data_IF_987457593528
#
_entry.id   IF_987457593528
#
_cell.length_a   1.000
_cell.length_b   1.000
_cell.length_c   1.000
_cell.angle_alpha   90.00
_cell.angle_beta   90.00
_cell.angle_gamma   90.00
#
_symmetry.space_group_name_H-M   'P 1'
#
loop_
_entity.id
_entity.type
_entity.pdbx_description
1 polymer ?
#
# COMPACT_ATOMS: atom_id res chain seq x y z
N UNK A 1 -14.25 -7.32 11.48
CA UNK A 1 -13.92 -8.43 9.84
C UNK A 1 -14.28 -9.42 10.04
N UNK A 2 -14.95 -10.49 9.41
CA UNK A 2 -15.30 -11.42 9.46
C UNK A 2 -14.26 -12.68 8.49
N UNK A 3 -13.67 -11.89 7.61
CA UNK A 3 -12.63 -12.97 7.20
C UNK A 3 -11.37 -12.67 6.87
N UNK A 4 -10.56 -11.99 8.17
CA UNK A 4 -9.52 -11.90 8.56
C UNK A 4 -8.80 -11.42 8.07
N UNK A 5 -9.52 -10.43 6.76
CA UNK A 5 -8.63 -9.52 6.16
C UNK A 5 -7.96 -8.21 7.48
N UNK A 6 -7.37 -7.26 6.34
CA UNK A 6 -7.12 -5.63 7.37
C UNK A 6 -7.35 -4.86 6.14
N UNK A 7 -8.31 -3.94 6.66
CA UNK A 7 -8.89 -2.72 5.87
C UNK A 7 -7.86 -1.43 5.99
N UNK A 8 -7.54 -1.20 5.30
CA UNK A 8 -6.74 0.15 5.38
C UNK A 8 -6.89 1.00 4.25
N UNK A 9 -6.74 2.73 4.38
CA UNK A 9 -7.39 4.36 3.76
C UNK A 9 -5.95 4.11 2.49
N UNK A 10 -6.36 4.61 1.71
CA UNK A 10 -5.62 4.89 -0.14
C UNK A 10 -5.97 6.02 -0.37
N UNK A 11 -6.76 7.22 0.30
CA UNK A 11 -6.69 7.99 -0.04
C UNK A 11 -8.44 8.08 -0.47
N UNK A 12 -9.43 9.13 -0.57
CA UNK A 12 -10.40 9.45 -0.56
C UNK A 12 -11.28 9.32 -2.02
N UNK A 13 -10.19 10.04 -3.26
CA UNK A 13 -10.75 10.11 -4.57
C UNK A 13 -9.53 9.57 -4.72
N UNK A 14 -8.57 9.72 -4.53
CA UNK A 14 -7.59 8.79 -5.58
C UNK A 14 -7.51 9.74 -6.76
N UNK A 15 -7.43 10.89 -6.68
CA UNK A 15 -7.07 11.88 -8.18
C UNK A 15 -5.90 12.40 -8.24
N UNK A 16 -4.90 12.78 -7.32
CA UNK A 16 -3.29 12.75 -7.49
C UNK A 16 -2.36 12.47 -6.29
N UNK A 17 -1.73 12.38 -6.38
CA UNK A 17 -0.56 11.71 -5.80
C UNK A 17 -0.31 13.14 -4.66
N UNK A 18 -0.10 12.52 -3.07
CA UNK A 18 -0.65 13.33 -1.76
C UNK A 18 0.70 14.59 -1.67
N UNK A 19 1.76 14.12 -2.55
CA UNK A 19 3.18 14.84 -2.50
C UNK A 19 3.19 16.11 -3.51
N UNK A 20 1.99 16.37 -4.17
CA UNK A 20 1.49 17.30 -5.08
C UNK A 20 0.20 18.35 -4.89
N UNK A 21 -0.13 18.13 -3.35
CA UNK A 21 -1.59 18.50 -3.01
C UNK A 21 -1.08 19.46 -1.83
N UNK A 22 -2.15 20.13 -1.95
CA UNK A 22 -1.91 21.63 -0.85
C UNK A 22 -1.94 20.42 0.83
N UNK A 23 -1.81 21.48 1.74
CA UNK A 23 -1.74 20.56 3.16
C UNK A 23 -3.91 20.35 3.07
N UNK A 24 -4.40 21.19 3.10
CA UNK A 24 -6.02 20.94 3.17
C UNK A 24 -6.14 20.03 2.28
N UNK A 25 -6.30 19.93 1.04
CA UNK A 25 -6.54 18.86 0.38
C UNK A 25 -5.92 17.65 0.76
N UNK A 26 -4.64 17.17 1.23
CA UNK A 26 -3.89 16.05 1.92
C UNK A 26 -4.84 15.75 2.92
N UNK A 27 -5.03 16.27 4.23
CA UNK A 27 -6.15 16.27 5.21
C UNK A 27 -7.70 15.68 4.43
N UNK A 28 -8.16 16.05 3.63
CA UNK A 28 -8.57 15.83 3.02
C UNK A 28 -9.18 14.57 2.56
N UNK A 29 -7.99 14.17 1.63
CA UNK A 29 -7.85 12.75 1.54
C UNK A 29 -7.59 11.77 2.44
N UNK A 30 -6.99 12.13 3.37
CA UNK A 30 -6.45 11.21 4.61
C UNK A 30 -7.61 10.90 5.14
N UNK A 31 -8.33 12.01 6.36
CA UNK A 31 -9.82 11.82 6.97
C UNK A 31 -10.51 11.59 6.65
N UNK A 32 -11.17 11.79 5.29
CA UNK A 32 -12.52 11.75 4.91
C UNK A 32 -12.57 9.93 4.41
N UNK A 33 -11.19 9.48 4.17
CA UNK A 33 -11.34 8.00 4.08
C UNK A 33 -11.10 7.38 5.60
N UNK A 34 -10.71 8.05 6.59
CA UNK A 34 -10.85 7.56 7.49
C UNK A 34 -12.15 7.22 8.30
N UNK A 35 -12.68 8.48 8.26
CA UNK A 35 -14.30 8.62 8.79
C UNK A 35 -15.16 7.41 8.20
N UNK A 36 -14.86 6.95 6.89
CA UNK A 36 -15.44 5.95 6.18
C UNK A 36 -15.42 4.65 6.97
N UNK A 37 -14.01 4.58 7.38
CA UNK A 37 -13.14 3.17 7.61
C UNK A 37 -13.08 2.87 9.20
N UNK A 38 -13.81 4.29 10.05
CA UNK A 38 -13.59 3.92 11.64
C UNK A 38 -15.07 3.52 12.39
N UNK A 39 -15.93 3.08 11.24
CA UNK A 39 -16.88 1.69 11.33
C UNK A 39 -16.58 0.42 11.69
N UNK A 40 -15.25 0.06 10.82
CA UNK A 40 -14.73 -1.60 10.36
C UNK A 40 -13.72 -1.74 11.50
N UNK A 41 -13.32 -0.56 12.62
CA UNK A 41 -12.76 -0.89 13.71
C UNK A 41 -11.41 -1.34 14.23
N UNK A 42 -10.49 -1.05 12.63
CA UNK A 42 -9.32 -2.02 12.62
C UNK A 42 -8.39 -1.08 13.68
N UNK A 43 -7.21 -1.19 14.76
CA UNK A 43 -6.72 -0.39 15.62
C UNK A 43 -5.32 0.24 15.11
N UNK A 44 -4.87 -0.12 14.03
CA UNK A 44 -3.93 -0.32 13.54
C UNK A 44 -3.62 1.13 12.56
N UNK A 45 -4.91 1.79 12.16
CA UNK A 45 -5.18 2.67 10.58
C UNK A 45 -4.31 2.20 9.84
N UNK A 46 -4.15 1.41 9.44
CA UNK A 46 -3.47 1.44 7.83
C UNK A 46 -4.11 1.99 7.01
N UNK A 47 -2.58 2.83 6.63
CA UNK A 47 -2.66 3.56 5.54
C UNK A 47 -1.57 3.23 3.92
N UNK A 48 -1.79 3.48 3.04
CA UNK A 48 -1.09 3.36 1.30
C UNK A 48 -1.14 4.54 0.56
N UNK A 49 -0.28 5.38 0.49
CA UNK A 49 -0.11 6.42 -0.25
C UNK A 49 0.04 5.74 -2.10
N UNK A 50 -0.79 6.81 -2.99
CA UNK A 50 -0.84 6.38 -4.13
C UNK A 50 1.25 6.62 -4.63
N UNK A 51 1.25 5.33 -4.70
CA UNK A 51 2.92 5.40 -6.12
C UNK A 51 1.87 5.35 -7.60
N UNK A 52 2.86 6.12 -8.09
CA UNK A 52 2.57 6.54 -9.62
C UNK A 52 3.17 5.39 -10.23
N UNK A 53 2.45 4.57 -11.20
CA UNK A 53 2.66 2.96 -11.98
C UNK A 53 2.96 2.34 -10.89
N UNK A 54 3.06 1.89 -9.49
CA UNK A 54 3.61 1.79 -8.46
C UNK A 54 5.47 1.90 -8.07
N UNK A 55 5.85 3.41 -8.61
CA UNK A 55 6.71 3.91 -8.09
C UNK A 55 6.60 4.52 -6.49
N UNK A 56 7.57 4.33 -6.11
CA UNK A 56 7.79 4.72 -4.78
C UNK A 56 8.28 5.74 -4.77
N UNK A 57 8.04 7.38 -5.25
CA UNK A 57 8.64 8.37 -5.63
C UNK A 57 8.52 9.57 -4.78
N UNK A 58 9.35 11.03 -4.93
CA UNK A 58 8.99 11.70 -4.25
C UNK A 58 7.43 12.29 -4.16
N UNK A 59 7.04 12.12 -5.02
CA UNK A 59 5.23 12.84 -4.73
C UNK A 59 4.51 11.60 -4.37
N UNK A 60 4.92 10.38 -3.98
CA UNK A 60 3.72 9.94 -2.75
C UNK A 60 3.16 10.47 -2.00
N UNK A 61 4.01 11.43 -0.95
CA UNK A 61 3.80 11.85 0.24
C UNK A 61 4.56 13.68 0.11
N UNK A 62 3.78 14.22 1.16
CA UNK A 62 4.23 15.67 1.50
C UNK A 62 4.31 15.59 2.95
N UNK A 63 4.51 16.58 3.61
CA UNK A 63 5.09 16.50 4.83
C UNK A 63 3.82 16.90 5.60
N UNK A 64 2.46 17.12 5.12
CA UNK A 64 1.58 17.51 5.83
C UNK A 64 0.92 15.88 6.14
N UNK A 65 1.14 14.86 5.16
CA UNK A 65 0.77 13.37 5.15
C UNK A 65 1.77 12.82 6.21
N UNK A 66 2.88 12.85 6.40
CA UNK A 66 4.12 12.50 7.56
C UNK A 66 3.22 13.20 8.59
N UNK A 67 3.36 14.22 8.73
CA UNK A 67 3.15 14.88 10.02
C UNK A 67 1.74 14.29 11.06
N UNK A 68 0.70 14.02 9.42
CA UNK A 68 -0.70 13.44 10.20
C UNK A 68 -0.56 12.08 10.48
N UNK A 69 -0.10 11.47 10.07
CA UNK A 69 0.09 10.39 9.44
C UNK A 69 0.83 9.50 11.32
N UNK A 70 1.77 10.33 11.54
CA UNK A 70 2.59 10.54 12.85
C UNK A 70 1.98 10.64 14.00
N UNK A 71 1.02 11.68 13.90
CA UNK A 71 0.34 12.21 15.04
C UNK A 71 -0.94 11.61 15.30
N UNK A 72 -1.70 11.03 14.39
CA UNK A 72 -2.44 10.40 14.84
C UNK A 72 -2.52 8.90 14.43
N UNK A 73 -1.26 8.39 15.02
CA UNK A 73 -0.70 6.80 14.86
C UNK A 73 -1.08 5.79 13.55
N UNK A 74 -1.17 6.43 12.98
CA UNK A 74 -1.23 5.29 11.82
C UNK A 74 -0.08 4.48 11.44
N UNK A 75 -0.10 3.56 10.45
CA UNK A 75 0.79 2.45 9.91
C UNK A 75 0.99 2.71 8.63
N UNK A 76 1.80 3.29 8.13
CA UNK A 76 2.28 3.50 7.00
C UNK A 76 2.59 1.81 6.44
N UNK A 77 1.90 1.59 4.85
CA UNK A 77 2.39 0.03 4.02
C UNK A 77 2.63 0.53 2.80
N UNK A 78 3.59 0.28 2.46
CA UNK A 78 4.53 0.32 0.85
C UNK A 78 4.06 -1.18 0.62
N UNK A 79 5.04 -1.07 -0.58
CA UNK A 79 5.31 -2.71 -1.17
C UNK A 79 7.40 -2.84 -2.02
N UNK A 80 7.51 -3.95 -2.27
CA UNK A 80 8.75 -4.21 -2.66
C UNK A 80 8.17 -4.85 -4.37
N UNK A 81 6.97 -5.16 -4.54
CA UNK A 81 6.55 -5.94 -5.65
C UNK A 81 5.38 -5.61 -6.39
N UNK A 82 5.33 -4.96 -8.06
CA UNK A 82 4.57 -4.55 -8.38
C UNK A 82 4.46 -5.31 -10.03
N UNK A 83 3.51 -6.07 -9.75
CA UNK A 83 3.92 -6.99 -11.24
C UNK A 83 2.61 -6.35 -12.43
N UNK A 84 2.50 -5.25 -12.27
CA UNK A 84 1.81 -4.82 -13.11
C UNK A 84 0.43 -5.46 -13.93
N UNK A 85 -0.94 -5.91 -12.70
CA UNK A 85 -2.01 -6.69 -13.27
C UNK A 85 -2.58 -5.90 -13.81
N UNK A 86 -3.05 -4.65 -13.72
CA UNK A 86 -3.63 -3.52 -14.20
C UNK A 86 -3.46 -3.52 -16.06
N UNK A 87 -2.09 -3.70 -16.15
CA UNK A 87 -1.17 -3.46 -17.69
C UNK A 87 -1.17 -4.88 -18.29
N UNK A 88 -1.37 -5.71 -17.37
CA UNK A 88 -1.26 -7.54 -18.16
C UNK A 88 -1.66 -8.35 -17.54
N UNK A 89 -2.86 -8.44 -17.36
CA UNK A 89 -3.81 -9.27 -16.74
C UNK A 89 -3.57 -10.76 -16.82
N UNK A 90 -2.69 -11.46 -17.18
CA UNK A 90 -2.58 -12.65 -17.72
C UNK A 90 -1.21 -12.65 -17.05
N UNK A 91 0.01 -12.04 -17.70
CA UNK A 91 1.51 -12.31 -17.08
C UNK A 91 1.90 -11.51 -16.01
N UNK A 92 0.86 -10.89 -15.00
CA UNK A 92 1.10 -10.49 -13.70
C UNK A 92 1.78 -11.51 -12.77
N UNK A 93 0.81 -13.12 -13.01
CA UNK A 93 1.35 -13.84 -11.93
C UNK A 93 2.61 -14.57 -11.74
N UNK A 94 3.60 -14.50 -13.26
CA UNK A 94 4.93 -15.34 -13.34
C UNK A 94 5.79 -13.90 -12.51
N UNK A 95 5.35 -12.80 -13.03
CA UNK A 95 6.04 -11.83 -12.48
C UNK A 95 5.97 -11.57 -10.73
N UNK A 96 4.56 -11.75 -10.31
CA UNK A 96 4.58 -12.09 -8.89
C UNK A 96 5.18 -13.25 -8.28
N UNK A 97 5.27 -14.08 -8.91
CA UNK A 97 6.02 -15.41 -8.85
C UNK A 97 7.48 -15.21 -8.25
N UNK A 98 8.03 -14.75 -8.89
CA UNK A 98 9.57 -14.50 -9.53
C UNK A 98 9.70 -13.47 -8.03
N UNK A 99 8.81 -12.09 -8.21
CA UNK A 99 9.19 -11.30 -6.92
C UNK A 99 9.24 -12.17 -5.30
N UNK A 100 8.40 -13.15 -5.35
CA UNK A 100 8.25 -14.06 -4.31
C UNK A 100 9.62 -14.69 -4.08
N UNK A 101 10.26 -15.34 -4.86
CA UNK A 101 11.44 -15.92 -4.84
C UNK A 101 12.66 -15.12 -4.73
N UNK A 102 12.51 -14.10 -4.95
CA UNK A 102 13.67 -13.14 -4.84
C UNK A 102 13.74 -12.07 -3.11
N UNK A 103 12.63 -12.46 -2.64
CA UNK A 103 12.28 -11.37 -1.76
C UNK A 103 12.17 -12.94 -0.53
N UNK A 104 12.80 -12.10 0.97
CA UNK A 104 12.39 -13.12 1.70
C UNK A 104 10.68 -12.65 2.36
N UNK A 105 10.55 -11.77 2.21
CA UNK A 105 8.83 -11.26 2.26
C UNK A 105 8.43 -10.33 1.58
N UNK A 106 7.49 -10.61 0.45
CA UNK A 106 6.98 -9.77 -0.27
C UNK A 106 5.73 -9.86 -0.07
N UNK A 107 5.44 -8.03 -0.37
CA UNK A 107 4.51 -7.37 -0.44
C UNK A 107 4.01 -6.94 -1.86
N UNK A 108 3.26 -7.19 -2.26
CA UNK A 108 2.56 -7.60 -3.53
C UNK A 108 1.19 -6.81 -3.40
N UNK A 109 1.11 -5.51 -4.67
CA UNK A 109 0.56 -4.70 -4.74
C UNK A 109 -0.52 -5.32 -6.17
N UNK A 110 -1.64 -5.51 -5.79
CA UNK A 110 -2.78 -5.94 -6.92
C UNK A 110 -3.98 -5.05 -7.10
N UNK A 111 -4.67 -5.30 -7.79
CA UNK A 111 -5.94 -4.24 -7.69
C UNK A 111 -7.09 -5.37 -8.37
N UNK A 112 -7.95 -4.86 -7.70
CA UNK A 112 -9.53 -5.62 -8.10
C UNK A 112 -10.67 -4.61 -8.97
N UNK A 113 -9.78 -4.03 -9.84
CA UNK A 113 -9.87 -3.33 -11.34
C UNK A 113 -10.33 -4.22 -12.13
N UNK A 114 -12.16 -3.49 -12.75
CA UNK A 114 -12.55 -5.00 -14.14
C UNK A 114 -11.22 -5.26 -15.45
N UNK A 115 -10.01 -5.31 -15.37
CA UNK A 115 -9.40 -5.62 -16.15
C UNK A 115 -8.69 -7.42 -16.30
N UNK A 116 -9.73 -8.12 -15.86
CA UNK A 116 -9.45 -9.65 -15.58
C UNK A 116 -8.34 -10.31 -14.99
N UNK A 117 -7.70 -9.69 -14.50
CA UNK A 117 -6.11 -9.59 -13.72
C UNK A 117 -6.94 -10.89 -12.32
N UNK A 118 -7.86 -10.31 -11.68
CA UNK A 118 -8.03 -11.25 -10.22
C UNK A 118 -8.81 -12.58 -10.85
N UNK A 119 -9.20 -12.99 -11.91
CA UNK A 119 -9.47 -14.47 -12.44
C UNK A 119 -8.38 -15.40 -12.28
N UNK A 120 -6.97 -14.57 -12.40
CA UNK A 120 -5.89 -15.98 -12.40
C UNK A 120 -5.81 -15.71 -11.06
N UNK A 121 -5.76 -15.26 -9.93
CA UNK A 121 -5.81 -14.67 -8.30
C UNK A 121 -5.81 -16.52 -7.62
N UNK A 122 -6.79 -16.89 -7.95
CA UNK A 122 -6.76 -18.45 -7.43
C UNK A 122 -5.90 -19.32 -7.95
N UNK A 123 -4.92 -19.24 -9.25
CA UNK A 123 -4.05 -19.99 -9.42
C UNK A 123 -2.99 -19.78 -9.40
N UNK A 124 -2.67 -18.25 -8.99
CA UNK A 124 -1.48 -17.64 -7.96
C UNK A 124 -1.52 -18.08 -6.99
N UNK A 125 -2.42 -18.09 -5.88
CA UNK A 125 -2.52 -18.43 -4.98
C UNK A 125 -2.35 -20.06 -4.17
N UNK A 126 -3.08 -20.52 -5.15
CA UNK A 126 -1.93 -22.46 -5.49
C UNK A 126 -0.68 -22.67 -5.89
N UNK A 127 0.03 -21.73 -6.68
CA UNK A 127 1.15 -21.73 -6.60
C UNK A 127 2.61 -21.27 -5.50
N UNK A 128 1.46 -20.65 -4.81
CA UNK A 128 2.07 -20.16 -3.39
C UNK A 128 2.22 -21.31 -2.59
N UNK A 129 0.40 -21.83 -2.37
CA UNK A 129 0.73 -23.21 -1.33
C UNK A 129 2.03 -24.12 -2.05
N UNK A 130 1.69 -24.64 -3.13
CA UNK A 130 2.58 -25.83 -3.47
C UNK A 130 3.96 -25.48 -3.76
N UNK A 131 4.48 -23.85 -3.59
CA UNK A 131 5.93 -23.57 -3.44
C UNK A 131 6.22 -23.68 -1.72
N UNK A 132 5.56 -23.41 -0.67
CA UNK A 132 5.59 -23.80 0.46
C UNK A 132 5.86 -22.36 0.86
N UNK A 133 4.75 -21.35 0.01
CA UNK A 133 4.80 -19.58 0.62
C UNK A 133 3.71 -19.35 1.28
N UNK A 134 3.95 -18.69 3.12
CA UNK A 134 3.00 -18.44 3.35
C UNK A 134 1.80 -17.54 2.99
N UNK A 135 1.12 -17.01 3.08
CA UNK A 135 0.32 -16.07 2.67
C UNK A 135 -0.22 -15.33 3.99
N UNK A 136 0.28 -14.05 4.34
CA UNK A 136 0.09 -13.60 5.62
C UNK A 136 -0.41 -12.11 5.32
N UNK A 137 -0.99 -11.50 6.77
CA UNK A 137 -1.42 -10.31 7.22
C UNK A 137 0.15 -9.35 8.07
N UNK A 138 1.29 -10.21 8.30
CA UNK A 138 2.15 -9.70 8.16
C UNK A 138 3.23 -8.73 7.52
N UNK A 139 4.01 -7.69 7.56
CA UNK A 139 4.33 -6.78 7.35
C UNK A 139 5.93 -6.07 7.30
N UNK A 140 6.62 -6.70 5.85
CA UNK A 140 8.24 -6.69 6.83
C UNK A 140 8.51 -5.29 6.93
N UNK A 141 9.47 -5.01 7.91
CA UNK A 141 10.09 -3.45 8.40
C UNK A 141 10.26 -2.71 7.19
N UNK A 142 11.27 -2.93 6.25
CA UNK A 142 11.01 -2.03 4.87
C UNK A 142 10.42 -1.30 4.34
N UNK A 143 9.16 -2.34 4.34
CA UNK A 143 7.68 -1.85 3.68
C UNK A 143 6.76 -0.78 4.57
N UNK A 144 7.29 -1.00 6.03
CA UNK A 144 6.41 -0.39 7.18
C UNK A 144 7.39 0.87 7.23
N UNK A 145 7.07 2.19 7.06
CA UNK A 145 7.74 3.03 6.81
C UNK A 145 7.50 4.04 8.53
N UNK A 146 6.65 4.06 8.73
CA UNK A 146 5.70 4.60 10.22
C UNK A 146 4.62 3.20 10.60
N UNK A 147 4.79 3.13 11.74
CA UNK A 147 4.11 1.73 12.76
C UNK A 147 4.22 2.54 13.72
N UNK A 148 2.13 2.78 13.52
CA UNK A 148 1.20 3.38 14.87
C UNK A 148 1.97 4.42 15.28
N UNK A 149 2.13 5.62 14.04
CA UNK A 149 2.93 6.70 14.23
C UNK A 149 4.19 6.94 14.46
N UNK A 150 5.19 6.57 14.47
CA UNK A 150 6.44 6.02 14.79
C UNK A 150 7.44 5.56 13.70
N UNK A 151 8.12 6.60 12.67
CA UNK A 151 8.82 6.59 11.88
C UNK A 151 10.11 5.28 12.53
N UNK A 152 9.93 4.22 11.09
CA UNK A 152 10.91 3.44 10.73
C UNK A 152 12.21 3.15 10.39
N UNK A 153 11.75 4.10 9.13
CA UNK A 153 12.76 4.30 8.66
C UNK A 153 12.66 5.81 7.66
N UNK A 154 13.65 6.15 6.71
CA UNK A 154 13.57 7.37 6.34
C UNK A 154 12.68 7.64 5.31
N UNK A 155 12.09 8.84 5.06
CA UNK A 155 10.57 8.98 4.13
C UNK A 155 11.42 9.98 3.30
N UNK A 156 12.32 10.32 2.85
CA UNK A 156 13.16 11.53 1.84
C UNK A 156 13.10 10.81 0.23
N UNK A 157 13.11 9.49 -0.07
CA UNK A 157 12.49 9.40 -0.84
C UNK A 157 11.38 9.32 -1.91
N UNK A 158 10.19 9.88 -0.88
CA UNK A 158 8.95 9.45 -0.94
C UNK A 158 8.58 11.20 -0.98
N UNK A 159 9.36 12.17 -0.34
CA UNK A 159 8.98 13.22 -0.40
C UNK A 159 10.11 14.38 -1.32
N UNK A 160 9.12 15.49 -1.75
CA UNK A 160 10.04 16.66 -2.57
C UNK A 160 11.17 16.85 -1.65
N UNK A 161 12.43 17.20 -2.37
CA UNK A 161 13.48 18.04 -1.58
C UNK A 161 13.10 19.63 -0.82
N UNK A 162 13.35 19.78 0.23
CA UNK A 162 12.52 20.72 0.51
C UNK A 162 13.69 21.73 0.16
N UNK A 163 13.09 22.73 0.01
CA UNK A 163 13.85 24.25 -1.31
C UNK A 163 13.75 25.27 -0.20
#
# INVERSE_FOLDING_TARGET
MREGHRIGNHSLTHGRPLGELSAAETLHEIRGTQELLDNFGDADRLFRPWGTEGALEKRCLNRTAIEHLITEKYTCVLWNSVPRDWADPRGWVERALADTRSHQHTVVVLHDLPTGAMEQLPGFLDELDGSGVEVTTQLPDDCVPILRGRMRTPLDHLTAAIG
#
